data_IF_700753867224
#
_entry.id   IF_700753867224
#
_cell.length_a   1.000
_cell.length_b   1.000
_cell.length_c   1.000
_cell.angle_alpha   90.00
_cell.angle_beta   90.00
_cell.angle_gamma   90.00
#
_symmetry.space_group_name_H-M   'P 1'
#
loop_
_entity.id
_entity.type
_entity.pdbx_description
1 polymer ?
#
# COMPACT_ATOMS: atom_id res chain seq x y z
N UNK A 1 -9.35 -41.25 8.40
CA UNK A 1 -9.87 -39.91 8.90
C UNK A 1 -9.24 -39.38 7.43
N UNK A 2 -10.22 -37.90 7.15
CA UNK A 2 -10.28 -36.99 6.41
C UNK A 2 -8.97 -36.26 6.57
N UNK A 3 -7.64 -35.81 5.80
CA UNK A 3 -6.88 -34.58 6.35
C UNK A 3 -7.00 -33.42 5.64
N UNK A 4 -8.02 -32.57 6.26
CA UNK A 4 -8.34 -31.50 5.72
C UNK A 4 -7.39 -30.79 5.81
N UNK A 5 -6.54 -30.77 4.57
CA UNK A 5 -5.30 -29.54 3.93
C UNK A 5 -6.08 -28.31 3.93
N UNK A 6 -6.84 -28.11 3.31
CA UNK A 6 -7.45 -26.19 3.24
C UNK A 6 -8.80 -26.41 2.96
N UNK A 7 -9.33 -25.18 3.49
CA UNK A 7 -10.69 -24.92 4.07
C UNK A 7 -11.28 -23.82 3.35
N UNK A 8 -12.21 -24.03 2.85
CA UNK A 8 -12.68 -22.53 2.16
C UNK A 8 -14.04 -22.59 3.03
N UNK A 9 -14.17 -21.14 3.95
CA UNK A 9 -15.72 -20.75 4.53
C UNK A 9 -16.35 -19.91 3.90
N UNK A 10 -17.63 -19.62 3.95
CA UNK A 10 -18.09 -18.84 3.82
C UNK A 10 -18.74 -18.01 4.80
N UNK A 11 -18.77 -16.57 4.99
CA UNK A 11 -19.55 -15.89 6.11
C UNK A 11 -20.98 -16.09 5.89
N UNK A 12 -20.98 -17.22 6.89
CA UNK A 12 -22.37 -17.83 6.87
C UNK A 12 -22.73 -18.37 8.44
N UNK A 13 -23.64 -18.45 9.48
CA UNK A 13 -23.90 -19.35 10.02
C UNK A 13 -23.06 -21.04 10.45
N UNK A 14 -22.44 -20.95 8.58
CA UNK A 14 -22.08 -22.47 8.78
C UNK A 14 -20.41 -22.11 9.67
N UNK A 15 -19.61 -20.30 9.77
CA UNK A 15 -18.73 -20.30 10.19
C UNK A 15 -18.83 -20.86 11.94
N UNK A 16 -20.18 -20.31 12.59
CA UNK A 16 -19.61 -20.87 13.75
C UNK A 16 -20.13 -22.40 14.14
N UNK A 17 -20.77 -23.34 13.29
CA UNK A 17 -20.78 -24.62 12.74
C UNK A 17 -19.09 -24.73 13.08
N UNK A 18 -18.42 -24.35 11.85
CA UNK A 18 -17.17 -25.06 11.74
C UNK A 18 -15.92 -24.78 13.17
N UNK A 19 -16.44 -23.17 13.71
CA UNK A 19 -15.86 -22.78 15.14
C UNK A 19 -16.70 -21.94 15.72
N UNK A 20 -17.08 -22.99 16.85
CA UNK A 20 -18.43 -23.11 17.70
C UNK A 20 -17.83 -21.64 18.74
N UNK A 21 -18.30 -20.71 19.11
CA UNK A 21 -18.31 -19.95 19.95
C UNK A 21 -17.91 -20.19 21.38
N UNK A 22 -16.54 -20.09 21.75
CA UNK A 22 -16.31 -20.26 23.41
C UNK A 22 -15.47 -21.86 23.21
N UNK A 23 -15.72 -22.13 22.06
CA UNK A 23 -15.08 -23.35 21.94
C UNK A 23 -13.40 -23.43 21.57
N UNK A 24 -12.53 -23.93 21.19
CA UNK A 24 -11.10 -24.29 20.79
C UNK A 24 -11.41 -25.15 20.04
N UNK A 25 -11.25 -24.88 18.43
CA UNK A 25 -10.80 -25.42 17.21
C UNK A 25 -9.58 -26.22 16.80
N UNK A 26 -8.93 -27.06 16.95
CA UNK A 26 -7.63 -27.49 16.91
C UNK A 26 -7.65 -28.22 15.35
N UNK A 27 -7.10 -27.40 14.09
CA UNK A 27 -6.77 -28.18 12.60
C UNK A 27 -5.03 -28.48 12.87
N UNK A 28 -4.73 -29.28 13.11
CA UNK A 28 -2.85 -29.17 12.53
C UNK A 28 -2.83 -29.38 11.68
N UNK A 29 -3.52 -30.22 10.89
CA UNK A 29 -3.23 -30.88 9.27
C UNK A 29 -3.87 -29.57 8.23
N UNK A 30 -4.03 -28.78 8.96
CA UNK A 30 -5.28 -27.25 7.66
C UNK A 30 -3.20 -26.56 7.27
N UNK A 31 -3.28 -26.29 6.29
CA UNK A 31 -2.55 -25.50 5.29
C UNK A 31 -2.73 -24.43 4.88
N UNK A 32 -4.05 -24.24 4.79
CA UNK A 32 -4.92 -23.08 4.18
C UNK A 32 -6.61 -22.41 4.42
N UNK A 33 -6.38 -21.48 5.14
CA UNK A 33 -7.46 -21.09 5.23
C UNK A 33 -7.68 -20.22 4.46
N UNK A 34 -9.52 -20.16 4.48
CA UNK A 34 -10.44 -18.87 3.38
C UNK A 34 -11.16 -18.78 4.13
N UNK A 35 -12.01 -17.28 4.53
CA UNK A 35 -13.14 -17.03 5.15
C UNK A 35 -13.76 -15.80 3.62
N UNK A 36 -14.97 -16.20 3.79
CA UNK A 36 -14.83 -15.73 1.93
C UNK A 36 -16.56 -14.77 2.78
N UNK A 37 -17.06 -13.59 2.52
CA UNK A 37 -18.35 -13.19 2.51
C UNK A 37 -18.83 -13.46 1.68
N UNK A 38 -19.89 -14.33 2.03
CA UNK A 38 -21.38 -14.48 0.98
C UNK A 38 -21.88 -13.06 0.40
N UNK A 39 -21.59 -13.23 -0.91
CA UNK A 39 -22.25 -12.28 -1.58
C UNK A 39 -23.96 -11.89 -2.19
N UNK A 40 -24.09 -12.90 -1.26
CA UNK A 40 -25.79 -13.62 -1.94
C UNK A 40 -26.98 -12.92 -1.18
N UNK A 41 -26.58 -12.09 0.18
CA UNK A 41 -27.68 -11.32 1.02
C UNK A 41 -27.36 -9.76 1.04
N UNK A 42 -27.90 -9.17 -0.07
CA UNK A 42 -27.92 -7.27 -0.33
C UNK A 42 -28.63 -7.06 0.38
N UNK A 43 -29.86 -7.68 0.93
CA UNK A 43 -31.28 -7.13 1.02
C UNK A 43 -31.16 -6.59 2.91
N UNK A 44 -29.91 -7.05 3.58
CA UNK A 44 -29.84 -6.48 4.61
C UNK A 44 -28.78 -5.80 5.06
N UNK A 45 -28.94 -4.13 4.52
CA UNK A 45 -28.04 -2.81 5.19
C UNK A 45 -27.69 -3.44 6.27
N UNK A 46 -27.86 -4.18 7.32
CA UNK A 46 -28.03 -4.20 8.51
C UNK A 46 -27.00 -5.32 9.41
N UNK A 47 -26.00 -5.65 8.61
CA UNK A 47 -25.16 -6.82 8.81
C UNK A 47 -24.97 -6.65 10.76
N UNK A 48 -25.96 -7.34 11.68
CA UNK A 48 -25.77 -7.68 13.08
C UNK A 48 -24.64 -7.89 13.36
N UNK A 49 -23.31 -7.17 14.06
CA UNK A 49 -22.42 -7.65 15.09
C UNK A 49 -21.54 -8.55 14.23
N UNK A 50 -19.86 -8.65 14.62
CA UNK A 50 -19.34 -9.49 14.17
C UNK A 50 -20.01 -11.07 14.96
N UNK A 51 -19.62 -11.74 13.48
CA UNK A 51 -20.24 -13.07 14.58
C UNK A 51 -19.05 -13.55 15.13
N UNK A 52 -19.15 -13.73 16.77
CA UNK A 52 -18.10 -14.49 17.66
C UNK A 52 -18.41 -15.84 16.98
N UNK A 53 -17.04 -16.00 16.79
CA UNK A 53 -16.27 -17.58 16.74
C UNK A 53 -15.65 -17.94 17.64
N UNK A 54 -15.43 -19.04 18.26
CA UNK A 54 -14.28 -19.84 18.51
C UNK A 54 -12.77 -19.56 18.42
N UNK A 55 -12.04 -19.65 19.29
CA UNK A 55 -10.62 -19.74 18.96
C UNK A 55 -10.11 -21.20 17.95
N UNK A 56 -9.64 -20.63 17.23
CA UNK A 56 -8.77 -21.74 15.84
C UNK A 56 -7.73 -21.60 16.09
N UNK A 57 -7.42 -22.88 16.15
CA UNK A 57 -5.69 -23.33 16.63
C UNK A 57 -5.13 -24.01 15.30
N UNK A 58 -3.86 -23.55 14.51
CA UNK A 58 -3.39 -24.13 13.22
C UNK A 58 -2.32 -23.82 13.24
N UNK A 59 -1.54 -24.98 13.76
CA UNK A 59 0.43 -24.60 13.66
C UNK A 59 0.85 -24.73 12.61
N UNK A 60 0.13 -25.44 11.60
CA UNK A 60 1.15 -25.76 10.58
C UNK A 60 0.19 -24.99 9.41
N UNK A 61 -0.10 -23.44 9.58
CA UNK A 61 -1.01 -22.97 8.53
C UNK A 61 0.10 -22.22 7.61
N UNK A 62 -0.18 -22.05 6.52
CA UNK A 62 1.08 -21.81 5.13
C UNK A 62 0.18 -20.02 4.97
N UNK A 63 -0.97 -20.30 4.72
CA UNK A 63 -1.97 -19.21 3.65
C UNK A 63 -2.84 -19.15 4.75
N UNK A 64 -3.92 -17.15 4.76
CA UNK A 64 -4.57 -17.26 5.50
C UNK A 64 -5.35 -16.17 4.58
N UNK A 65 -6.65 -16.28 3.93
CA UNK A 65 -7.46 -15.47 3.13
C UNK A 65 -8.61 -14.89 3.58
N UNK A 66 -8.48 -13.56 4.59
CA UNK A 66 -10.09 -13.18 4.92
C UNK A 66 -10.65 -12.30 4.19
N UNK A 67 -11.92 -12.32 3.52
CA UNK A 67 -12.79 -11.51 3.23
C UNK A 67 -13.98 -11.57 3.82
N UNK A 68 -13.94 -10.82 5.15
CA UNK A 68 -15.46 -10.96 5.93
C UNK A 68 -15.02 -10.11 7.35
N UNK A 69 -16.08 -10.01 8.20
CA UNK A 69 -15.85 -9.16 9.21
C UNK A 69 -15.70 -9.93 10.37
N UNK A 70 -14.41 -10.33 10.82
CA UNK A 70 -13.77 -11.33 12.01
C UNK A 70 -13.52 -10.52 13.00
N UNK A 71 -13.33 -10.52 14.04
CA UNK A 71 -12.20 -10.60 15.29
C UNK A 71 -11.48 -11.20 15.61
N UNK A 72 -10.39 -9.91 15.47
CA UNK A 72 -8.38 -10.90 15.11
C UNK A 72 -8.03 -11.70 16.62
N UNK A 73 -8.67 -11.49 17.81
CA UNK A 73 -8.66 -11.87 19.50
C UNK A 73 -9.32 -13.37 19.04
N UNK A 74 -9.74 -13.90 17.89
CA UNK A 74 -10.68 -15.16 17.84
C UNK A 74 -9.67 -15.89 16.99
N UNK A 75 -8.80 -15.37 16.47
CA UNK A 75 -8.18 -16.31 14.97
C UNK A 75 -6.27 -16.67 15.48
N UNK A 76 -6.47 -16.40 16.56
CA UNK A 76 -4.54 -16.34 16.96
C UNK A 76 -4.34 -18.09 17.65
N UNK A 77 -3.78 -19.00 16.78
CA UNK A 77 -2.69 -19.60 16.75
C UNK A 77 -2.09 -19.96 15.24
N UNK A 78 -1.47 -18.53 15.17
CA UNK A 78 -0.56 -19.24 13.20
C UNK A 78 0.51 -19.77 14.04
N UNK A 79 1.18 -20.69 13.84
CA UNK A 79 2.19 -21.06 13.99
C UNK A 79 3.38 -20.55 13.49
N UNK A 80 4.57 -20.45 13.37
CA UNK A 80 5.75 -20.06 12.31
C UNK A 80 5.80 -19.89 11.01
N UNK A 81 4.70 -21.45 10.48
CA UNK A 81 5.10 -21.68 9.02
C UNK A 81 4.03 -20.52 8.38
N UNK A 82 3.15 -19.51 8.66
CA UNK A 82 2.73 -18.78 8.23
C UNK A 82 3.22 -17.96 7.01
N UNK A 83 2.86 -18.14 5.71
CA UNK A 83 3.93 -17.52 4.54
C UNK A 83 3.57 -16.64 3.83
N UNK A 84 2.09 -16.75 3.91
CA UNK A 84 0.70 -15.79 3.27
C UNK A 84 -0.06 -15.48 3.95
N UNK A 85 -0.26 -13.99 4.23
CA UNK A 85 -1.41 -13.31 4.76
C UNK A 85 -1.91 -12.59 4.35
N UNK A 86 -3.71 -12.67 4.14
CA UNK A 86 -4.42 -11.27 3.43
C UNK A 86 -5.71 -11.11 4.17
N UNK A 87 -5.70 -9.82 4.46
CA UNK A 87 -7.05 -9.62 4.96
C UNK A 87 -7.65 -8.25 4.75
N UNK A 88 -8.83 -7.81 3.90
CA UNK A 88 -9.23 -6.60 3.82
C UNK A 88 -9.95 -5.63 4.58
N UNK A 89 -10.84 -6.56 4.68
CA UNK A 89 -12.65 -6.24 4.83
C UNK A 89 -12.12 -6.05 6.60
N UNK A 90 -11.95 -7.07 7.40
CA UNK A 90 -11.42 -6.78 9.00
C UNK A 90 -10.27 -5.93 8.94
N UNK A 91 -9.95 -4.11 9.00
CA UNK A 91 -8.51 -3.94 9.64
C UNK A 91 -8.32 -4.37 10.82
N UNK A 92 -6.85 -4.99 10.81
CA UNK A 92 -6.33 -4.99 12.20
C UNK A 92 -5.69 -3.94 12.69
N UNK A 93 -6.14 -3.55 14.16
CA UNK A 93 -5.12 -2.60 14.98
C UNK A 93 -4.01 -2.73 15.35
N UNK A 94 -3.31 -1.96 15.80
CA UNK A 94 -1.77 -2.23 15.82
C UNK A 94 -1.44 -3.17 17.09
N UNK A 95 -1.90 -3.66 17.30
CA UNK A 95 -1.71 -4.46 18.82
C UNK A 95 -1.62 -5.86 17.70
N UNK A 96 -2.82 -6.15 17.00
CA UNK A 96 -3.09 -7.36 16.06
C UNK A 96 -2.09 -7.82 14.77
N UNK A 97 -1.63 -6.24 14.83
CA UNK A 97 -0.32 -6.33 13.63
C UNK A 97 0.81 -6.54 13.89
N UNK A 98 1.15 -6.00 15.03
CA UNK A 98 2.67 -6.48 15.92
C UNK A 98 2.52 -7.86 16.20
N UNK A 99 1.46 -8.21 16.80
CA UNK A 99 1.41 -9.61 17.40
C UNK A 99 1.05 -10.87 16.23
N UNK A 100 0.91 -11.03 15.49
CA UNK A 100 0.88 -11.11 13.89
C UNK A 100 2.30 -11.18 12.88
N UNK A 101 3.04 -10.02 12.94
CA UNK A 101 4.25 -10.02 12.77
C UNK A 101 5.41 -10.83 13.54
N UNK A 102 5.26 -10.37 14.35
CA UNK A 102 6.28 -11.22 15.68
C UNK A 102 6.06 -12.80 15.60
N UNK A 103 4.77 -13.20 15.40
CA UNK A 103 4.40 -14.66 15.73
C UNK A 103 4.91 -15.36 13.98
N UNK A 104 5.16 -14.63 12.74
CA UNK A 104 4.88 -15.22 11.70
C UNK A 104 6.82 -14.60 10.50
N UNK A 105 7.70 -15.42 11.37
CA UNK A 105 8.73 -14.93 10.46
C UNK A 105 8.75 -15.29 9.54
N UNK A 106 7.94 -16.55 8.90
CA UNK A 106 8.31 -16.32 7.83
C UNK A 106 7.68 -16.56 6.56
N UNK A 107 6.62 -15.16 7.24
CA UNK A 107 5.39 -14.39 5.84
C UNK A 107 6.43 -14.10 4.70
N UNK A 108 5.91 -14.11 3.51
CA UNK A 108 6.79 -13.91 2.19
C UNK A 108 5.56 -12.74 1.54
N UNK A 109 4.71 -12.87 2.20
CA UNK A 109 3.41 -11.94 1.61
C UNK A 109 2.27 -11.79 2.38
N UNK A 110 2.45 -9.88 2.62
CA UNK A 110 1.31 -9.37 3.68
C UNK A 110 0.51 -8.44 2.85
N UNK A 111 -0.77 -8.73 3.20
CA UNK A 111 -1.68 -7.97 2.55
C UNK A 111 -2.96 -7.57 3.43
N UNK A 112 -2.97 -6.51 3.92
CA UNK A 112 -3.88 -6.35 4.95
C UNK A 112 -4.34 -4.60 5.21
N UNK A 113 -5.89 -5.05 5.83
CA UNK A 113 -6.61 -3.60 5.80
C UNK A 113 -6.27 -3.23 7.17
N UNK A 114 -5.41 -2.13 7.98
CA UNK A 114 -5.13 -1.45 8.54
C UNK A 114 -5.78 0.38 9.71
N UNK A 115 -6.33 -0.28 10.70
CA UNK A 115 -6.76 0.66 11.31
C UNK A 115 -5.89 1.30 12.58
N UNK A 116 -6.07 2.62 13.15
CA UNK A 116 -5.41 3.33 14.17
C UNK A 116 -5.57 3.23 14.96
N UNK A 117 -7.10 3.73 15.11
CA UNK A 117 -8.27 4.13 15.88
C UNK A 117 -8.68 2.79 16.85
N UNK A 118 -7.82 1.46 16.46
CA UNK A 118 -8.38 0.75 17.44
C UNK A 118 -7.17 0.60 18.48
N UNK A 119 -5.94 1.27 18.48
CA UNK A 119 -4.86 1.43 19.21
C UNK A 119 -5.54 1.23 20.87
N UNK A 120 -5.47 -0.07 21.47
CA UNK A 120 -5.28 -0.18 22.80
C UNK A 120 -4.67 0.91 23.66
N UNK A 121 -4.89 1.30 24.61
CA UNK A 121 -4.25 2.13 25.67
C UNK A 121 -2.69 1.32 26.15
N UNK A 122 -2.98 -0.11 25.81
CA UNK A 122 -1.66 -1.22 26.38
C UNK A 122 -0.83 -1.31 25.04
N UNK A 123 -0.44 -0.97 23.95
CA UNK A 123 0.07 -0.90 22.81
C UNK A 123 1.58 -1.22 23.23
N UNK A 124 2.31 -1.57 22.95
CA UNK A 124 3.30 -2.04 23.45
C UNK A 124 4.74 -0.65 23.09
N UNK A 125 4.03 -0.15 21.89
CA UNK A 125 5.08 1.01 21.26
C UNK A 125 6.56 0.80 20.62
N UNK A 126 7.16 1.58 21.84
CA UNK A 126 8.80 1.35 21.61
C UNK A 126 8.75 0.17 22.29
N UNK A 127 8.60 -0.51 23.13
CA UNK A 127 8.51 -1.26 23.97
C UNK A 127 8.62 -3.09 22.84
N UNK A 128 7.86 -3.00 21.67
CA UNK A 128 8.13 -4.14 20.82
C UNK A 128 9.39 -4.20 20.25
N UNK A 129 9.64 -6.03 20.39
CA UNK A 129 10.81 -6.37 20.28
C UNK A 129 10.81 -6.39 18.34
N UNK A 130 12.67 -6.25 18.49
CA UNK A 130 12.28 -5.87 16.81
C UNK A 130 12.31 -7.42 16.07
N UNK A 131 11.51 -7.02 14.84
CA UNK A 131 10.33 -7.94 14.25
C UNK A 131 11.09 -8.45 13.07
N UNK A 132 11.78 -9.60 12.90
CA UNK A 132 12.86 -10.12 12.10
C UNK A 132 11.52 -10.85 10.85
N UNK A 133 11.48 -10.25 9.86
CA UNK A 133 11.03 -10.80 8.68
C UNK A 133 12.14 -11.12 7.51
N UNK A 134 12.90 -11.86 7.09
CA UNK A 134 13.89 -12.20 6.21
C UNK A 134 13.47 -12.79 5.16
N UNK A 135 12.29 -13.41 5.03
CA UNK A 135 11.83 -13.35 3.69
C UNK A 135 10.50 -12.89 3.05
N UNK A 136 9.93 -11.60 3.66
CA UNK A 136 9.01 -10.75 3.43
C UNK A 136 9.27 -10.26 1.87
N UNK A 137 8.87 -10.08 0.99
CA UNK A 137 8.67 -9.75 -0.67
C UNK A 137 7.94 -8.81 -0.83
N UNK A 138 6.54 -8.45 -0.12
CA UNK A 138 5.65 -8.17 -0.39
C UNK A 138 4.72 -7.39 0.77
N UNK A 139 4.51 -5.96 0.80
CA UNK A 139 3.72 -5.93 1.82
C UNK A 139 2.46 -4.82 1.19
N UNK A 140 1.14 -5.00 1.58
CA UNK A 140 0.46 -3.95 0.81
C UNK A 140 -0.54 -3.70 1.76
N UNK A 141 -0.62 -2.38 2.86
CA UNK A 141 -1.30 -1.83 3.53
C UNK A 141 -2.80 -1.32 3.19
N UNK A 142 -3.76 -1.03 3.21
CA UNK A 142 -4.87 -0.23 3.14
C UNK A 142 -5.57 0.45 4.48
N UNK A 143 -5.15 1.06 4.74
CA UNK A 143 -5.31 2.08 5.56
C UNK A 143 -7.00 2.43 5.66
N UNK A 144 -7.89 1.87 6.89
CA UNK A 144 -9.29 2.50 6.82
C UNK A 144 -9.54 3.13 7.68
N UNK A 145 -9.98 4.92 7.25
CA UNK A 145 -10.17 5.66 8.31
C UNK A 145 -10.62 5.70 9.64
N UNK A 146 -10.30 6.19 10.17
CA UNK A 146 -10.46 6.56 11.51
C UNK A 146 -10.39 7.95 12.31
N UNK A 147 -11.38 8.55 12.81
CA UNK A 147 -11.46 10.11 12.68
C UNK A 147 -10.34 10.86 12.83
N UNK A 148 -9.08 10.18 13.11
CA UNK A 148 -7.80 11.07 13.59
C UNK A 148 -6.50 9.65 12.79
N UNK A 149 -6.17 9.91 11.40
CA UNK A 149 -5.43 9.53 10.96
C UNK A 149 -3.53 10.14 11.16
N UNK A 150 -3.55 9.34 12.78
CA UNK A 150 -1.97 9.75 12.85
C UNK A 150 -1.56 8.41 12.78
N UNK A 151 -0.51 8.18 11.88
CA UNK A 151 0.20 6.79 11.90
C UNK A 151 1.43 6.54 13.05
N UNK A 152 0.83 7.00 14.36
CA UNK A 152 1.99 6.66 15.76
C UNK A 152 1.79 5.38 16.13
N UNK A 153 1.04 4.67 15.81
CA UNK A 153 1.52 3.00 16.29
C UNK A 153 1.96 2.13 15.07
N UNK A 154 1.28 2.76 13.82
CA UNK A 154 1.93 2.08 12.74
C UNK A 154 3.68 2.32 12.56
N UNK A 155 4.12 3.42 12.47
CA UNK A 155 5.28 4.09 12.67
C UNK A 155 6.36 3.42 13.57
N UNK A 156 5.84 3.10 14.72
CA UNK A 156 6.57 2.34 15.79
C UNK A 156 6.79 1.14 15.51
N UNK A 157 5.44 0.34 14.93
CA UNK A 157 5.80 -1.00 14.22
C UNK A 157 6.76 -0.95 13.18
N UNK A 158 6.63 -0.11 12.54
CA UNK A 158 8.16 -0.07 10.82
C UNK A 158 9.27 0.34 11.01
N UNK A 159 9.52 0.88 12.53
CA UNK A 159 11.01 1.13 13.31
C UNK A 159 11.10 -0.12 13.86
N UNK A 160 10.56 -0.65 14.09
CA UNK A 160 11.00 -2.48 14.67
C UNK A 160 10.77 -3.43 13.67
N UNK A 161 10.48 -3.27 12.45
CA UNK A 161 10.78 -4.36 11.18
C UNK A 161 12.15 -4.01 10.78
N UNK A 162 12.60 -5.48 10.64
CA UNK A 162 13.90 -5.76 9.32
C UNK A 162 13.07 -6.47 8.32
N UNK A 163 13.59 -6.18 6.98
CA UNK A 163 13.05 -6.23 6.01
C UNK A 163 13.82 -7.08 4.88
N UNK A 164 15.07 -7.39 5.01
CA UNK A 164 16.21 -7.29 4.02
C UNK A 164 16.03 -7.92 2.53
N UNK A 165 15.01 -8.39 2.43
CA UNK A 165 14.11 -9.42 1.26
C UNK A 165 12.85 -8.42 0.65
N UNK A 166 12.64 -7.55 0.97
CA UNK A 166 11.45 -6.34 0.69
C UNK A 166 11.63 -6.20 -1.17
N UNK A 167 10.81 -6.42 -1.91
CA UNK A 167 10.44 -5.73 -2.75
C UNK A 167 9.32 -4.95 -3.88
N UNK A 168 8.40 -5.23 -2.86
CA UNK A 168 7.24 -4.49 -2.65
C UNK A 168 6.48 -3.82 -1.83
N UNK A 169 6.11 -2.81 -2.09
CA UNK A 169 5.36 -1.78 -0.64
C UNK A 169 4.33 -1.38 -1.88
N UNK A 170 2.99 -1.31 -1.07
CA UNK A 170 1.75 -0.66 -1.59
C UNK A 170 1.39 -0.28 -0.08
N UNK A 171 0.81 0.99 0.01
CA UNK A 171 0.53 1.49 1.06
C UNK A 171 -1.15 2.46 0.22
N UNK A 172 -2.29 2.46 0.76
CA UNK A 172 -3.32 3.05 0.12
C UNK A 172 -4.03 3.45 1.01
N UNK A 173 -4.85 4.39 0.97
CA UNK A 173 -6.64 4.61 1.11
C UNK A 173 -7.71 3.90 0.97
N UNK A 174 -8.76 3.16 1.75
CA UNK A 174 -10.07 2.61 1.52
C UNK A 174 -10.68 3.94 0.44
N UNK A 175 -11.10 5.29 1.60
CA UNK A 175 -11.42 6.30 1.16
C UNK A 175 -10.95 7.87 0.63
N UNK A 176 -10.44 8.28 -0.42
CA UNK A 176 -9.88 8.90 -1.01
C UNK A 176 -10.08 10.59 -0.02
N UNK A 177 -11.32 10.78 0.23
CA UNK A 177 -11.80 11.92 0.86
C UNK A 177 -11.22 12.54 2.62
N UNK A 178 -10.58 10.92 2.92
CA UNK A 178 -9.89 11.11 4.38
C UNK A 178 -8.41 12.12 4.83
N UNK A 179 -8.29 12.65 6.04
CA UNK A 179 -7.34 13.21 5.65
C UNK A 179 -6.02 12.91 5.86
N UNK A 180 -4.73 13.59 5.50
CA UNK A 180 -3.28 13.63 5.46
C UNK A 180 -3.02 11.94 6.01
N UNK A 181 -2.72 11.11 5.10
CA UNK A 181 -1.71 9.76 6.27
C UNK A 181 -0.19 10.31 6.04
N UNK A 182 -0.04 10.79 7.69
CA UNK A 182 1.39 11.48 7.52
C UNK A 182 2.47 10.27 7.95
N UNK A 183 2.34 9.38 6.39
CA UNK A 183 3.30 8.29 6.86
C UNK A 183 4.65 8.18 6.34
N UNK A 184 5.07 9.11 5.41
CA UNK A 184 6.40 9.35 4.68
C UNK A 184 7.87 8.93 5.82
N UNK A 185 7.59 9.70 6.67
CA UNK A 185 9.17 9.71 7.84
C UNK A 185 9.00 7.94 8.07
N UNK A 186 7.71 7.51 8.48
CA UNK A 186 7.91 6.36 9.26
C UNK A 186 8.10 5.24 8.13
N UNK A 187 7.61 5.37 6.71
CA UNK A 187 8.14 4.64 5.54
C UNK A 187 9.86 5.06 5.18
N UNK A 188 10.32 6.01 5.40
CA UNK A 188 11.86 6.42 5.08
C UNK A 188 12.54 5.55 5.81
N UNK A 189 12.28 6.15 7.06
CA UNK A 189 13.08 5.24 8.35
C UNK A 189 13.33 3.87 8.40
N UNK A 190 11.97 2.80 8.13
CA UNK A 190 11.63 1.76 8.03
C UNK A 190 12.68 1.38 6.80
N UNK A 191 12.32 1.92 5.52
CA UNK A 191 12.85 1.22 4.18
C UNK A 191 14.49 1.58 4.23
N UNK A 192 14.80 2.45 5.08
CA UNK A 192 16.48 2.88 5.48
C UNK A 192 16.92 1.70 6.27
N UNK A 193 16.00 0.99 7.02
CA UNK A 193 16.93 0.38 8.31
C UNK A 193 17.77 -0.74 7.82
N UNK A 194 17.40 -1.23 7.01
CA UNK A 194 18.08 -1.99 5.70
C UNK A 194 18.76 -2.26 4.49
N UNK A 195 19.57 -2.79 4.10
CA UNK A 195 19.81 -2.65 2.62
C UNK A 195 18.55 -2.72 1.94
N UNK A 196 18.51 -1.56 1.19
CA UNK A 196 16.76 -1.34 0.55
C UNK A 196 17.10 -2.48 -1.06
N UNK A 197 16.56 -3.51 -1.30
CA UNK A 197 16.05 -4.35 -2.41
C UNK A 197 14.65 -3.62 -2.90
N UNK A 198 14.07 -3.05 -2.35
CA UNK A 198 12.61 -2.28 -3.08
C UNK A 198 12.68 -1.87 -4.69
N UNK A 199 11.53 -2.44 -5.68
CA UNK A 199 11.54 -2.39 -6.60
C UNK A 199 10.28 -1.65 -7.20
N UNK A 200 9.55 -1.94 -6.22
CA UNK A 200 8.46 -1.04 -6.44
C UNK A 200 7.80 -0.33 -5.27
N UNK A 201 6.89 0.97 -5.35
CA UNK A 201 6.44 1.52 -4.46
C UNK A 201 5.28 2.21 -5.04
N UNK A 202 4.09 1.83 -4.17
CA UNK A 202 2.85 2.90 -4.06
C UNK A 202 2.21 3.41 -3.46
N UNK A 203 2.55 4.36 -2.71
CA UNK A 203 1.90 5.69 -1.99
C UNK A 203 0.49 6.34 -2.67
N UNK A 204 -0.90 5.96 -1.99
CA UNK A 204 -2.04 6.55 -2.37
C UNK A 204 -2.22 7.01 -1.04
N UNK A 205 -2.01 8.32 -1.08
CA UNK A 205 -1.70 9.32 0.34
C UNK A 205 -3.02 10.19 0.99
N UNK A 206 -4.12 9.95 -0.09
CA UNK A 206 -5.62 10.96 -0.10
C UNK A 206 -5.39 11.90 -0.27
N UNK A 207 -6.78 12.53 -0.87
CA UNK A 207 -6.73 13.87 -1.34
C UNK A 207 -6.10 15.44 -0.91
N UNK A 208 -5.99 15.19 0.63
CA UNK A 208 -5.78 16.36 1.35
C UNK A 208 -4.75 15.82 2.36
N UNK A 209 -3.03 16.53 2.28
CA UNK A 209 -2.47 17.30 1.56
C UNK A 209 -1.51 17.35 0.74
N UNK A 210 0.07 18.19 0.38
CA UNK A 210 0.88 18.41 -0.33
C UNK A 210 1.59 17.44 0.66
N UNK A 211 2.46 16.88 -0.58
CA UNK A 211 3.58 15.89 0.12
C UNK A 211 4.65 17.20 0.02
N UNK A 212 5.24 16.86 0.92
CA UNK A 212 6.55 17.77 1.76
C UNK A 212 7.56 17.33 0.73
N UNK A 213 8.26 17.86 0.03
CA UNK A 213 9.28 17.44 -0.93
C UNK A 213 10.15 17.05 -0.38
N UNK A 214 10.69 17.37 0.82
CA UNK A 214 11.94 17.16 1.44
C UNK A 214 12.03 15.51 2.24
N UNK A 215 10.60 15.15 2.59
CA UNK A 215 10.28 14.06 3.11
C UNK A 215 10.53 13.29 1.87
N UNK A 216 9.62 13.37 0.65
CA UNK A 216 9.77 12.56 -0.37
C UNK A 216 11.05 12.54 -0.58
N UNK A 217 11.88 13.08 -0.63
CA UNK A 217 13.68 13.47 -1.22
C UNK A 217 13.96 11.97 -0.06
N UNK A 218 13.84 12.34 0.79
CA UNK A 218 14.60 11.25 2.43
C UNK A 218 14.02 10.25 2.01
N UNK A 219 12.92 9.87 1.80
CA UNK A 219 12.23 8.21 0.88
C UNK A 219 13.16 7.66 -0.12
N UNK A 220 12.90 8.87 -1.61
CA UNK A 220 13.47 8.41 -2.27
C UNK A 220 15.41 7.69 -2.51
N UNK A 221 16.13 8.94 -1.89
CA UNK A 221 17.29 8.15 -1.99
C UNK A 221 17.51 7.17 -1.08
N UNK A 222 16.87 6.65 -0.24
CA UNK A 222 16.58 5.68 0.56
C UNK A 222 16.38 4.37 -1.07
N UNK A 223 16.01 4.37 -1.40
CA UNK A 223 15.30 3.93 -2.63
C UNK A 223 16.39 3.80 -4.08
N UNK A 224 17.11 3.27 -3.99
CA UNK A 224 18.14 3.40 -5.28
C UNK A 224 17.67 2.31 -6.25
N UNK A 225 17.25 0.96 -5.71
CA UNK A 225 16.68 0.38 -7.11
C UNK A 225 15.27 0.10 -7.24
N UNK A 226 14.65 0.88 -7.07
CA UNK A 226 13.15 1.68 -7.52
C UNK A 226 13.03 1.53 -8.68
N UNK A 227 12.65 0.58 -9.24
CA UNK A 227 12.44 0.37 -10.84
C UNK A 227 10.76 1.20 -11.42
N UNK A 228 9.71 0.85 -10.12
CA UNK A 228 8.24 1.50 -10.43
C UNK A 228 7.67 1.73 -8.98
N UNK A 229 7.36 3.45 -9.45
CA UNK A 229 6.88 4.27 -8.24
C UNK A 229 5.29 4.74 -9.01
N UNK A 230 4.82 4.64 -8.09
CA UNK A 230 3.21 5.01 -7.99
C UNK A 230 2.74 6.03 -6.80
N UNK A 231 1.78 7.16 -7.09
CA UNK A 231 2.00 8.63 -6.26
C UNK A 231 0.63 8.19 -6.55
N UNK A 232 -0.27 7.72 -5.54
CA UNK A 232 -1.50 8.24 -5.69
C UNK A 232 -2.09 9.79 -4.51
N UNK A 233 -3.23 9.98 -5.49
CA UNK A 233 -4.58 10.79 -4.38
C UNK A 233 -3.55 12.47 -3.46
N UNK A 234 -2.93 13.37 -4.01
CA UNK A 234 -2.44 14.32 -3.10
C UNK A 234 -2.55 15.38 -4.24
N UNK A 235 -2.12 16.71 -4.08
CA UNK A 235 -2.44 18.20 -4.47
C UNK A 235 -0.97 18.49 -4.42
N UNK A 236 -1.03 19.90 -5.04
CA UNK A 236 0.58 20.53 -5.80
C UNK A 236 1.56 20.03 -5.71
N UNK A 237 1.62 18.98 -6.44
CA UNK A 237 3.25 18.00 -6.61
C UNK A 237 4.24 18.81 -7.41
N UNK A 238 3.92 19.51 -7.50
CA UNK A 238 5.43 20.21 -8.65
C UNK A 238 6.62 19.93 -8.23
N UNK A 239 7.29 20.15 -7.19
CA UNK A 239 8.30 20.40 -6.44
C UNK A 239 8.74 18.90 -6.09
N UNK A 240 7.82 17.97 -5.90
CA UNK A 240 7.82 17.07 -5.54
C UNK A 240 8.17 15.81 -6.13
N UNK A 241 7.71 16.26 -7.99
CA UNK A 241 7.53 15.88 -9.07
C UNK A 241 9.18 16.00 -9.66
N UNK A 242 9.73 17.21 -9.63
CA UNK A 242 10.85 17.49 -9.98
C UNK A 242 12.16 16.67 -9.01
N UNK A 243 11.92 16.07 -8.28
CA UNK A 243 12.96 15.30 -7.27
C UNK A 243 12.98 14.23 -8.40
N UNK A 244 12.34 13.78 -9.30
CA UNK A 244 12.30 12.65 -10.16
C UNK A 244 13.19 13.06 -11.60
N UNK A 245 13.97 14.20 -11.86
CA UNK A 245 14.06 14.81 -13.05
C UNK A 245 15.44 14.64 -12.96
N UNK A 246 16.10 13.57 -13.75
CA UNK A 246 17.15 13.11 -13.56
C UNK A 246 18.88 13.89 -14.39
N UNK A 247 18.31 15.12 -14.77
CA UNK A 247 19.39 16.14 -14.92
C UNK A 247 19.08 17.20 -14.20
N UNK A 248 18.21 16.95 -12.89
CA UNK A 248 18.29 17.75 -11.48
C UNK A 248 19.18 17.50 -10.36
N UNK A 249 18.59 15.78 -10.12
CA UNK A 249 18.92 14.89 -9.20
C UNK A 249 19.37 13.25 -9.81
N UNK A 250 20.45 13.16 -10.35
CA UNK A 250 20.90 11.73 -10.99
C UNK A 250 20.83 10.90 -9.73
N UNK A 251 21.10 11.07 -8.41
CA UNK A 251 21.14 9.52 -7.72
C UNK A 251 19.73 9.69 -7.13
N UNK A 252 18.70 9.78 -7.52
CA UNK A 252 17.36 9.79 -7.13
C UNK A 252 16.59 8.81 -7.98
N UNK A 253 16.44 7.84 -7.67
CA UNK A 253 16.15 6.42 -8.16
C UNK A 253 16.26 6.39 -9.79
N UNK A 254 17.66 6.03 -9.68
CA UNK A 254 18.34 6.20 -11.19
C UNK A 254 17.53 4.62 -12.14
N UNK A 255 17.35 3.80 -11.55
CA UNK A 255 16.52 2.68 -12.15
C UNK A 255 15.24 3.05 -12.49
N UNK A 256 14.41 4.29 -12.46
CA UNK A 256 12.98 4.07 -12.41
C UNK A 256 12.88 4.35 -13.75
N UNK A 257 11.94 2.90 -14.30
CA UNK A 257 11.39 2.99 -15.71
C UNK A 257 10.23 3.02 -15.56
N UNK A 258 8.99 2.88 -14.89
CA UNK A 258 7.88 3.22 -14.44
C UNK A 258 7.57 4.50 -13.31
N UNK A 259 6.85 5.23 -13.97
CA UNK A 259 5.87 6.65 -13.24
C UNK A 259 4.91 6.16 -13.35
N UNK A 260 3.84 6.02 -12.43
CA UNK A 260 2.48 6.57 -12.52
C UNK A 260 1.99 7.55 -11.11
N UNK A 261 1.26 8.12 -11.98
CA UNK A 261 0.32 9.67 -11.06
C UNK A 261 -0.87 9.48 -10.89
N UNK A 262 -1.88 9.32 -10.04
CA UNK A 262 -3.13 8.79 -10.38
C UNK A 262 -4.00 9.89 -9.12
N UNK A 263 -4.87 10.17 -9.83
CA UNK A 263 -5.54 11.90 -8.88
C UNK A 263 -4.40 12.35 -8.43
N UNK A 264 -3.56 12.90 -9.10
CA UNK A 264 -2.68 13.84 -8.86
C UNK A 264 -2.91 15.24 -9.33
N UNK A 265 -2.32 16.43 -8.47
CA UNK A 265 -2.40 17.63 -9.19
C UNK A 265 -1.00 18.17 -9.38
N UNK A 266 -0.49 17.74 -10.99
CA UNK A 266 0.74 18.52 -11.10
C UNK A 266 0.77 19.59 -12.28
N UNK A 267 2.09 19.94 -12.53
CA UNK A 267 2.12 21.19 -13.37
C UNK A 267 2.47 20.25 -14.36
N UNK A 268 2.41 20.89 -15.91
CA UNK A 268 2.98 19.86 -17.07
C UNK A 268 4.48 19.73 -17.13
N UNK A 269 4.92 21.40 -17.09
CA UNK A 269 6.23 21.83 -17.06
C UNK A 269 7.11 20.73 -16.40
N UNK A 270 6.92 20.96 -14.94
CA UNK A 270 7.42 19.78 -14.02
C UNK A 270 7.94 17.79 -14.56
N UNK A 271 6.69 17.75 -15.36
CA UNK A 271 6.07 16.32 -15.97
C UNK A 271 7.26 16.34 -16.63
N UNK A 272 7.27 17.58 -17.81
CA UNK A 272 8.12 17.06 -18.88
C UNK A 272 9.61 17.11 -18.87
N UNK A 273 10.00 17.77 -18.00
CA UNK A 273 11.08 18.10 -17.37
C UNK A 273 11.49 16.64 -17.21
N UNK A 274 10.95 15.76 -16.34
CA UNK A 274 10.98 14.62 -15.52
C UNK A 274 11.42 13.71 -16.83
N UNK A 275 10.12 13.38 -17.70
CA UNK A 275 10.16 12.84 -18.66
C UNK A 275 11.49 13.11 -19.62
N UNK A 276 11.69 14.23 -20.03
CA UNK A 276 12.58 14.17 -20.88
C UNK A 276 14.15 13.97 -20.67
N UNK A 277 14.24 14.36 -19.14
CA UNK A 277 15.56 13.59 -18.18
C UNK A 277 15.97 12.02 -18.03
N UNK A 278 14.86 11.25 -18.36
CA UNK A 278 14.45 9.70 -18.39
C UNK A 278 14.36 9.56 -18.97
N UNK A 279 14.96 10.23 -20.52
CA UNK A 279 14.45 9.45 -22.13
C UNK A 279 15.80 9.42 -22.56
N UNK A 280 16.63 10.69 -22.52
CA UNK A 280 17.93 10.47 -22.87
C UNK A 280 19.09 9.81 -22.21
N UNK A 281 19.85 9.25 -22.84
CA UNK A 281 20.84 7.88 -22.17
C UNK A 281 22.39 9.29 -21.54
N UNK A 282 22.78 8.83 -20.19
CA UNK A 282 23.57 9.36 -19.68
C UNK A 282 24.58 9.10 -20.10
N UNK A 283 24.97 8.49 -20.54
CA UNK A 283 26.51 7.64 -21.96
C UNK A 283 26.76 6.83 -20.57
N UNK A 284 26.21 6.48 -19.49
CA UNK A 284 26.21 5.92 -18.03
C UNK A 284 25.70 4.22 -18.52
N UNK A 285 26.21 2.85 -19.06
CA UNK A 285 25.55 1.80 -19.53
C UNK A 285 24.93 1.25 -17.89
N UNK A 286 25.41 1.22 -16.94
CA UNK A 286 25.06 0.64 -15.53
C UNK A 286 23.73 1.29 -15.42
N UNK A 287 23.74 2.35 -15.51
CA UNK A 287 23.15 3.82 -14.49
C UNK A 287 21.64 3.78 -15.72
N UNK A 288 21.70 3.22 -17.31
CA UNK A 288 20.98 3.80 -18.20
C UNK A 288 19.80 2.76 -18.35
N UNK A 289 18.83 3.16 -17.33
CA UNK A 289 17.40 2.52 -17.10
C UNK A 289 16.48 3.98 -17.34
N UNK A 290 16.59 3.63 -19.14
CA UNK A 290 15.51 4.72 -19.57
C UNK A 290 14.25 4.46 -18.95
N UNK A 291 13.25 5.43 -19.21
CA UNK A 291 11.69 5.44 -18.51
C UNK A 291 11.08 4.51 -19.83
N UNK A 292 10.10 3.54 -19.21
CA UNK A 292 9.40 2.58 -20.05
C UNK A 292 7.50 2.85 -20.43
N UNK A 293 7.43 3.38 -19.20
CA UNK A 293 5.76 3.95 -18.93
C UNK A 293 5.92 4.65 -18.23
N UNK A 294 5.53 6.30 -18.63
CA UNK A 294 4.90 6.60 -17.53
C UNK A 294 2.92 6.77 -17.83
N UNK A 295 2.61 6.60 -16.62
CA UNK A 295 0.66 6.20 -16.47
C UNK A 295 0.71 7.79 -16.35
N UNK A 296 -0.60 8.35 -16.52
CA UNK A 296 -1.28 9.65 -15.69
C UNK A 296 -2.91 9.57 -15.71
N UNK A 297 -3.18 9.22 -14.55
CA UNK A 297 -4.48 9.18 -14.45
C UNK A 297 -5.54 9.83 -13.67
N UNK A 298 -6.48 10.66 -13.96
CA UNK A 298 -7.38 11.31 -13.39
C UNK A 298 -6.40 13.06 -12.99
N UNK A 299 -6.95 13.59 -11.62
CA UNK A 299 -6.50 15.08 -10.90
C UNK A 299 -6.65 16.42 -11.78
N UNK A 300 -6.36 16.96 -11.31
CA UNK A 300 -5.97 18.49 -12.31
C UNK A 300 -4.81 18.57 -12.66
N UNK A 301 -4.29 19.21 -14.16
CA UNK A 301 -2.99 19.22 -14.67
C UNK A 301 -3.03 21.08 -15.21
N UNK A 302 -1.87 21.72 -14.14
CA UNK A 302 -1.61 22.61 -14.73
C UNK A 302 -0.79 22.92 -16.28
N UNK A 303 -0.99 23.90 -16.54
CA UNK A 303 -0.04 24.63 -17.73
C UNK A 303 1.08 25.98 -17.17
N UNK A 304 1.86 26.38 -17.98
CA UNK A 304 2.35 26.95 -17.92
C UNK A 304 2.35 28.77 -17.41
N UNK A 305 1.26 28.55 -17.66
CA UNK A 305 0.39 29.66 -17.33
C UNK A 305 -0.44 29.60 -15.41
N UNK A 306 -0.48 28.43 -15.35
CA UNK A 306 -1.26 28.13 -13.91
C UNK A 306 -2.56 27.70 -14.87
N UNK A 307 -3.16 27.81 -15.83
CA UNK A 307 -4.45 27.38 -16.02
C UNK A 307 -4.59 25.88 -16.01
N UNK A 308 -5.80 25.53 -15.24
CA UNK A 308 -5.63 23.92 -15.47
C UNK A 308 -6.03 23.68 -16.91
N UNK A 309 -5.71 22.84 -17.59
CA UNK A 309 -5.87 21.93 -18.91
C UNK A 309 -7.54 20.86 -19.15
N UNK A 310 -8.17 21.37 -18.12
CA UNK A 310 -9.42 20.74 -17.88
C UNK A 310 -9.34 18.83 -18.58
N UNK A 311 -10.70 18.34 -18.73
CA UNK A 311 -10.93 17.40 -18.50
C UNK A 311 -10.83 16.82 -19.95
N UNK A 312 -10.49 17.01 -20.61
CA UNK A 312 -9.82 16.83 -22.72
C UNK A 312 -8.19 16.82 -22.86
N UNK A 313 -8.17 15.60 -22.62
CA UNK A 313 -6.37 15.85 -23.04
C UNK A 313 -6.08 16.13 -24.46
N UNK A 314 -6.88 15.82 -24.98
CA UNK A 314 -6.98 16.10 -26.70
C UNK A 314 -7.10 17.50 -26.96
N UNK A 315 -7.45 18.85 -25.72
CA UNK A 315 -6.77 20.19 -26.08
C UNK A 315 -5.82 20.99 -25.46
N UNK A 316 -5.12 20.04 -24.44
CA UNK A 316 -3.69 20.13 -24.15
C UNK A 316 -2.83 19.99 -24.81
N UNK A 317 -2.12 20.89 -25.98
CA UNK A 317 -1.24 20.73 -27.48
C UNK A 317 -0.11 20.05 -26.62
N UNK A 318 0.18 20.63 -25.14
CA UNK A 318 1.60 19.66 -24.65
C UNK A 318 1.53 18.50 -24.16
N UNK A 319 -0.04 18.09 -23.82
CA UNK A 319 0.31 16.51 -23.81
C UNK A 319 0.72 15.68 -25.19
N UNK A 320 -0.51 16.90 -25.54
CA UNK A 320 -0.22 15.94 -27.41
C UNK A 320 1.35 16.27 -28.02
N UNK A 321 1.90 17.04 -27.87
CA UNK A 321 3.58 16.95 -27.84
C UNK A 321 4.27 15.97 -27.54
N UNK A 322 4.26 15.58 -26.52
CA UNK A 322 4.58 14.85 -25.36
C UNK A 322 4.17 13.08 -25.48
N UNK A 323 3.36 12.98 -26.36
CA UNK A 323 2.98 11.41 -26.63
C UNK A 323 3.41 11.34 -28.17
N UNK A 324 3.29 12.54 -28.67
CA UNK A 324 4.09 12.84 -30.40
C UNK A 324 5.64 12.39 -30.16
N UNK A 325 6.68 12.91 -29.08
CA UNK A 325 7.94 12.83 -28.62
C UNK A 325 8.19 11.32 -28.33
N UNK A 326 7.34 10.73 -27.25
CA UNK A 326 7.20 10.00 -26.75
C UNK A 326 6.17 8.67 -27.18
N UNK A 327 5.80 7.99 -28.30
CA UNK A 327 4.48 7.10 -28.76
C UNK A 327 4.84 5.70 -27.71
N UNK A 328 3.80 5.16 -26.93
CA UNK A 328 3.93 4.26 -26.37
C UNK A 328 4.80 4.27 -25.49
N UNK A 329 5.02 5.16 -24.72
CA UNK A 329 5.78 5.70 -23.49
C UNK A 329 4.95 6.24 -22.41
N UNK A 330 4.49 7.41 -23.10
CA UNK A 330 3.95 8.12 -22.17
C UNK A 330 1.76 8.12 -22.67
N UNK A 331 1.29 7.55 -21.38
CA UNK A 331 0.07 7.37 -21.84
C UNK A 331 -0.88 8.57 -20.69
N UNK A 332 -1.63 9.12 -21.06
CA UNK A 332 -2.58 10.25 -20.41
C UNK A 332 -3.73 9.89 -20.73
N UNK A 333 -4.83 9.27 -19.06
CA UNK A 333 -6.08 8.67 -18.80
C UNK A 333 -6.86 10.03 -18.34
N UNK A 334 -8.01 10.92 -18.39
CA UNK A 334 -8.70 11.60 -17.95
C UNK A 334 -9.79 11.32 -17.57
N UNK A 335 -10.07 10.89 -15.92
CA UNK A 335 -10.62 9.75 -15.87
C UNK A 335 -12.21 10.97 -15.35
N UNK A 336 -12.99 11.50 -15.79
CA UNK A 336 -13.91 12.36 -15.52
C UNK A 336 -14.37 12.99 -14.15
N UNK A 337 -15.01 13.88 -13.89
CA UNK A 337 -15.26 14.86 -12.49
C UNK A 337 -14.46 14.04 -11.39
N UNK A 338 -13.88 14.30 -11.23
CA UNK A 338 -13.10 14.20 -9.85
C UNK A 338 -13.95 15.45 -9.17
N UNK A 339 -14.48 14.99 -8.27
CA UNK A 339 -15.66 15.67 -6.88
C UNK A 339 -14.62 16.99 -6.80
N UNK A 340 -14.73 17.98 -7.06
CA UNK A 340 -14.03 19.48 -7.06
C UNK A 340 -14.81 19.30 -5.39
N UNK A 341 -14.45 19.18 -4.60
CA UNK A 341 -14.17 19.61 -3.27
C UNK A 341 -13.24 21.17 -3.18
N UNK A 342 -14.25 21.79 -3.18
CA UNK A 342 -14.04 23.34 -3.12
C UNK A 342 -13.32 22.97 -1.58
N UNK A 343 -12.33 24.10 -1.48
CA UNK A 343 -11.68 24.05 -0.31
C UNK A 343 -11.81 25.68 0.27
#
# INVERSE_FOLDING_TARGET
MHRISKLIVAETPHLQCFFPAGERTYLPELRELAIIRSLGDSKHPYMKRPQSIGQVNIPGILRVHIFSILRWDQLLITGEALTWFKCLISPLDPCDLASLLVQSPNLTKLHIGYREDGAHPGFPGLSLPTIRLPKLDSVHITWTSGRRPQADCLGQIFQKLQTPSLRSVRIGKDDFRDRRMDILPALSTWLSSTESKLQKLHMDLGMYPVIPPEELRALLVALPNLTNLLIGGTVQLNAAVELLNRNLNPYICPKLTTLKYYFCDVALDALDGVVRSRMEPTGNPDEDELLKSLRVEGGCWFDQDGQATGNDSFRCPYITELKNDYPGVVYFEFIGDTPRVRI
#
